data_IF_566392777645
#
_entry.id   IF_566392777645
#
_cell.length_a   1.000
_cell.length_b   1.000
_cell.length_c   1.000
_cell.angle_alpha   90.00
_cell.angle_beta   90.00
_cell.angle_gamma   90.00
#
_symmetry.space_group_name_H-M   'P 1'
#
loop_
_entity.id
_entity.type
_entity.pdbx_description
1 polymer ?
#
# COMPACT_ATOMS: atom_id res chain seq x y z
N UNK A 1 -5.95 26.06 -46.27
CA UNK A 1 -6.25 24.37 -46.00
C UNK A 1 -5.57 24.37 -44.77
N UNK A 2 -6.15 24.65 -43.51
CA UNK A 2 -6.28 23.95 -42.39
C UNK A 2 -4.99 23.56 -41.61
N UNK A 3 -4.81 24.72 -40.70
CA UNK A 3 -4.17 25.01 -39.70
C UNK A 3 -4.65 24.04 -38.75
N UNK A 4 -4.23 23.19 -38.22
CA UNK A 4 -4.56 22.07 -37.36
C UNK A 4 -4.40 22.50 -35.99
N UNK A 5 -5.20 22.79 -35.50
CA UNK A 5 -5.28 23.26 -34.07
C UNK A 5 -5.13 21.82 -33.13
N UNK A 6 -4.47 21.61 -32.32
CA UNK A 6 -3.70 20.89 -31.29
C UNK A 6 -5.01 21.04 -30.55
N UNK A 7 -5.72 20.06 -29.76
CA UNK A 7 -6.97 20.13 -28.71
C UNK A 7 -6.50 20.22 -27.28
N UNK A 8 -5.23 20.06 -27.42
CA UNK A 8 -4.76 19.23 -26.10
C UNK A 8 -4.17 20.70 -25.03
N UNK A 9 -4.45 21.52 -25.29
CA UNK A 9 -3.57 22.67 -24.61
C UNK A 9 -4.07 23.41 -23.25
N UNK A 10 -5.59 23.09 -22.88
CA UNK A 10 -5.92 23.74 -21.81
C UNK A 10 -6.94 22.58 -20.73
N UNK A 11 -5.66 21.70 -20.12
CA UNK A 11 -6.10 20.81 -19.30
C UNK A 11 -5.12 20.57 -18.23
N UNK A 12 -5.30 20.79 -16.99
CA UNK A 12 -4.56 21.11 -15.54
C UNK A 12 -3.98 19.80 -15.26
N UNK A 13 -2.33 20.58 -15.20
CA UNK A 13 -0.91 19.41 -15.61
C UNK A 13 -0.72 18.51 -14.28
N UNK A 14 -2.07 17.94 -13.69
CA UNK A 14 -2.10 16.88 -12.58
C UNK A 14 -2.53 15.68 -13.14
N UNK A 15 -3.47 15.48 -14.28
CA UNK A 15 -4.37 14.60 -14.79
C UNK A 15 -3.89 14.23 -15.51
N UNK A 16 -2.09 13.39 -15.74
CA UNK A 16 -1.80 12.54 -16.30
C UNK A 16 -1.41 10.63 -16.10
N UNK A 17 -2.37 9.95 -16.56
CA UNK A 17 -1.72 8.23 -15.92
C UNK A 17 -0.19 8.35 -15.92
N UNK A 18 0.44 7.60 -15.68
CA UNK A 18 1.81 7.17 -15.66
C UNK A 18 2.07 6.97 -17.18
N UNK A 19 3.25 7.69 -17.44
CA UNK A 19 3.83 7.82 -18.71
C UNK A 19 4.56 6.33 -18.38
N UNK A 20 4.87 6.19 -17.41
CA UNK A 20 5.33 4.58 -17.30
C UNK A 20 4.32 4.00 -17.04
N UNK A 21 3.54 3.84 -17.29
CA UNK A 21 2.86 2.36 -18.04
C UNK A 21 4.25 1.19 -18.31
N UNK A 22 4.37 0.08 -17.13
CA UNK A 22 5.74 -0.63 -17.39
C UNK A 22 5.16 -1.52 -18.65
N UNK A 23 5.41 -0.75 -19.81
CA UNK A 23 5.56 -1.56 -21.29
C UNK A 23 5.57 -3.40 -20.62
N UNK A 24 4.65 -3.44 -21.01
CA UNK A 24 3.96 -5.03 -21.11
C UNK A 24 4.88 -5.93 -21.50
N UNK A 25 5.97 -6.29 -20.08
CA UNK A 25 6.44 -7.61 -19.93
C UNK A 25 5.56 -8.32 -19.30
N UNK A 26 4.88 -8.78 -19.90
CA UNK A 26 3.97 -10.17 -18.89
C UNK A 26 5.24 -11.09 -18.62
N UNK A 27 4.52 -11.56 -17.21
CA UNK A 27 5.15 -12.93 -16.68
C UNK A 27 7.02 -12.40 -16.00
N UNK A 28 7.45 -12.43 -14.91
CA UNK A 28 8.41 -12.26 -14.18
C UNK A 28 9.44 -11.35 -14.31
N UNK A 29 8.42 -10.17 -12.85
CA UNK A 29 8.67 -9.38 -12.57
C UNK A 29 8.26 -9.40 -10.75
N UNK A 30 8.89 -10.45 -9.97
CA UNK A 30 8.67 -9.80 -8.78
C UNK A 30 9.52 -8.78 -8.19
N UNK A 31 8.50 -7.69 -8.12
CA UNK A 31 8.92 -6.19 -6.93
C UNK A 31 9.48 -7.10 -5.86
N UNK A 32 10.55 -7.17 -5.43
CA UNK A 32 10.52 -7.66 -3.46
C UNK A 32 9.78 -7.01 -2.89
N UNK A 33 8.85 -7.36 -2.43
CA UNK A 33 7.56 -6.68 -1.62
C UNK A 33 8.96 -6.16 -0.39
N UNK A 34 8.41 -4.51 -0.62
CA UNK A 34 9.70 -3.84 0.67
C UNK A 34 8.54 -4.51 1.52
N UNK A 35 9.24 -5.38 2.76
CA UNK A 35 8.65 -6.17 3.70
C UNK A 35 7.62 -5.00 4.30
N UNK A 36 6.23 -5.22 4.40
CA UNK A 36 5.52 -4.10 5.07
C UNK A 36 5.52 -4.65 6.24
N UNK A 37 5.42 -4.13 7.25
CA UNK A 37 4.97 -4.35 8.82
C UNK A 37 3.67 -4.99 8.59
N UNK A 38 3.12 -5.80 9.35
CA UNK A 38 1.44 -6.23 9.42
C UNK A 38 0.63 -4.89 9.99
N UNK A 39 0.18 -4.22 8.52
CA UNK A 39 -0.88 -3.25 9.12
C UNK A 39 -1.79 -3.46 10.38
N UNK A 40 -1.45 -3.12 11.50
CA UNK A 40 -2.09 -3.31 12.65
C UNK A 40 -3.71 -3.63 12.07
N UNK A 41 -4.29 -4.64 12.78
CA UNK A 41 -5.31 -5.29 12.48
C UNK A 41 -6.53 -4.57 13.71
N UNK A 42 -7.10 -3.65 13.66
CA UNK A 42 -7.70 -2.61 14.02
C UNK A 42 -9.38 -3.42 13.58
N UNK A 43 -10.22 -4.06 14.83
CA UNK A 43 -11.00 -4.35 14.49
C UNK A 43 -12.16 -3.66 14.78
N UNK A 44 -12.97 -3.06 13.77
CA UNK A 44 -14.04 -1.79 13.48
C UNK A 44 -15.48 -2.57 13.40
N UNK A 45 -16.25 -1.76 13.89
CA UNK A 45 -17.91 -2.05 14.20
C UNK A 45 -18.62 -1.88 12.38
N UNK A 46 -19.16 -3.04 12.82
CA UNK A 46 -19.70 -3.07 11.33
C UNK A 46 -21.50 -2.68 11.42
N UNK A 47 -21.49 -2.73 12.63
CA UNK A 47 -23.27 -2.18 13.54
C UNK A 47 -22.88 -1.10 13.88
N UNK A 48 -23.98 0.14 13.85
CA UNK A 48 -23.98 1.22 14.46
C UNK A 48 -25.13 2.10 14.38
N UNK A 49 -25.77 2.76 15.31
CA UNK A 49 -27.33 3.59 15.24
C UNK A 49 -27.32 3.77 13.61
N UNK A 50 -26.36 4.71 13.01
CA UNK A 50 -26.78 5.34 10.89
C UNK A 50 -26.77 4.39 10.93
N UNK A 51 -25.69 3.26 10.59
CA UNK A 51 -25.96 1.92 9.96
C UNK A 51 -26.98 1.00 9.46
N UNK A 52 -27.77 1.30 10.87
CA UNK A 52 -29.15 0.43 11.26
C UNK A 52 -30.57 0.89 10.35
N UNK A 53 -30.19 2.02 10.17
CA UNK A 53 -31.51 3.09 10.14
C UNK A 53 -32.14 2.56 8.74
N UNK A 54 -33.80 1.99 8.94
CA UNK A 54 -34.22 1.88 7.69
C UNK A 54 -34.06 2.30 6.30
N UNK A 55 -34.71 1.60 5.11
CA UNK A 55 -34.71 2.12 4.19
C UNK A 55 -35.59 3.91 3.86
N UNK A 56 -36.63 3.93 4.82
CA UNK A 56 -37.43 5.02 4.77
C UNK A 56 -37.00 6.07 5.48
N UNK A 57 -35.80 5.68 6.59
CA UNK A 57 -35.46 6.41 7.58
C UNK A 57 -34.28 7.18 6.80
N UNK A 58 -33.75 6.34 6.20
CA UNK A 58 -32.32 7.12 5.49
C UNK A 58 -32.84 7.85 4.31
N UNK A 59 -33.97 7.74 3.51
CA UNK A 59 -34.53 8.87 2.32
C UNK A 59 -34.66 9.82 2.64
N UNK A 60 -35.77 9.58 4.21
CA UNK A 60 -35.88 10.93 5.15
C UNK A 60 -34.96 12.18 5.51
N UNK A 61 -33.62 11.29 6.17
CA UNK A 61 -32.51 11.60 6.83
C UNK A 61 -31.33 12.32 5.49
N UNK A 62 -31.81 12.16 4.17
CA UNK A 62 -31.51 12.45 3.14
C UNK A 62 -31.72 13.76 2.81
N UNK A 63 -33.13 13.78 3.09
CA UNK A 63 -33.63 15.34 2.29
C UNK A 63 -33.65 16.08 3.60
N UNK A 64 -32.92 15.51 4.57
CA UNK A 64 -32.98 16.85 6.72
C UNK A 64 -31.86 17.19 5.60
N UNK A 65 -30.39 16.57 5.36
CA UNK A 65 -29.26 16.71 5.46
C UNK A 65 -29.34 17.63 4.08
N UNK A 66 -30.28 17.79 3.33
CA UNK A 66 -30.17 18.61 2.15
C UNK A 66 -30.88 20.03 2.35
N UNK A 67 -31.89 19.50 3.11
CA UNK A 67 -32.38 21.11 3.75
C UNK A 67 -31.83 21.83 4.53
N UNK A 68 -30.79 21.22 5.45
CA UNK A 68 -29.85 21.87 6.52
C UNK A 68 -29.03 22.20 5.53
N UNK A 69 -28.26 21.57 4.42
CA UNK A 69 -27.74 22.62 3.77
C UNK A 69 -27.87 23.85 2.84
N UNK A 70 -28.92 24.12 3.30
CA UNK A 70 -29.43 25.53 2.52
C UNK A 70 -29.61 25.28 1.07
N UNK A 71 -30.18 23.91 0.75
CA UNK A 71 -30.99 24.13 -0.40
C UNK A 71 -32.46 24.04 -0.77
N UNK A 72 -32.66 25.14 -1.06
CA UNK A 72 -33.92 25.39 -1.52
C UNK A 72 -35.06 25.58 -2.53
N UNK A 73 -34.15 24.72 -3.33
CA UNK A 73 -34.84 24.06 -4.78
C UNK A 73 -35.61 22.88 -4.74
N UNK A 74 -36.55 22.10 -4.55
CA UNK A 74 -37.50 21.32 -3.94
C UNK A 74 -36.97 20.23 -5.36
N UNK A 75 -37.09 20.77 -6.60
CA UNK A 75 -36.40 19.66 -7.88
C UNK A 75 -34.87 18.86 -7.39
N UNK A 76 -34.35 19.51 -6.65
CA UNK A 76 -32.87 18.76 -6.16
C UNK A 76 -32.87 18.07 -5.30
N UNK A 77 -33.63 18.68 -4.27
CA UNK A 77 -33.76 17.70 -3.09
C UNK A 77 -34.14 16.40 -3.35
N UNK A 78 -35.17 16.48 -4.49
CA UNK A 78 -36.02 14.94 -5.03
C UNK A 78 -34.71 14.35 -5.76
N UNK A 79 -33.77 15.21 -6.28
CA UNK A 79 -32.80 14.30 -7.66
C UNK A 79 -31.85 13.34 -6.24
N UNK A 80 -31.32 14.57 -5.27
CA UNK A 80 -30.83 13.70 -4.37
C UNK A 80 -31.29 12.12 -3.44
N UNK A 81 -32.68 12.55 -3.29
CA UNK A 81 -32.86 11.21 -2.87
C UNK A 81 -33.51 10.15 -3.76
N UNK A 82 -33.75 10.32 -4.95
CA UNK A 82 -33.56 8.97 -6.23
C UNK A 82 -31.92 8.93 -6.27
N UNK A 83 -31.08 9.27 -6.40
CA UNK A 83 -29.95 8.89 -6.13
C UNK A 83 -29.77 8.11 -5.31
N UNK A 84 -29.85 8.38 -3.82
CA UNK A 84 -29.82 7.34 -2.74
C UNK A 84 -30.83 6.54 -3.17
N UNK A 85 -32.13 6.44 -3.61
CA UNK A 85 -33.09 5.31 -4.09
C UNK A 85 -32.18 3.87 -4.55
N UNK A 86 -31.80 4.58 -5.85
CA UNK A 86 -30.88 3.90 -6.35
C UNK A 86 -29.81 3.05 -5.98
N UNK A 87 -28.61 3.81 -5.26
CA UNK A 87 -27.51 3.33 -4.17
C UNK A 87 -28.02 1.95 -3.35
N UNK A 88 -29.31 2.64 -2.49
CA UNK A 88 -29.69 1.68 -1.17
C UNK A 88 -30.23 0.52 -1.83
N UNK A 89 -31.31 0.45 -3.53
CA UNK A 89 -31.82 -0.37 -3.86
C UNK A 89 -30.55 -0.98 -4.78
N UNK A 90 -29.79 -1.00 -5.10
CA UNK A 90 -28.66 -2.09 -4.89
C UNK A 90 -27.52 -2.39 -3.74
N UNK A 91 -27.91 -1.97 -3.00
CA UNK A 91 -27.32 -2.51 -1.57
C UNK A 91 -28.13 -3.57 -0.73
N UNK A 92 -29.42 -3.58 -1.32
CA UNK A 92 -30.44 -4.24 -0.49
C UNK A 92 -30.09 -5.95 -1.63
N UNK A 93 -29.40 -5.71 -2.41
CA UNK A 93 -29.21 -6.68 -2.98
C UNK A 93 -27.61 -8.09 -2.54
N UNK A 94 -27.59 -7.17 -1.85
CA UNK A 94 -26.36 -7.77 -0.84
C UNK A 94 -26.81 -8.29 0.52
N UNK A 95 -26.10 -9.25 1.68
CA UNK A 95 -26.35 -10.19 2.65
C UNK A 95 -25.95 -8.74 3.52
N UNK A 96 -26.86 -8.71 5.22
CA UNK A 96 -26.10 -7.94 5.95
C UNK A 96 -27.21 -7.61 6.71
N UNK A 97 -27.51 -7.13 8.22
CA UNK A 97 -28.38 -6.58 9.11
C UNK A 97 -28.04 -5.04 9.09
N UNK A 98 -26.72 -4.07 8.38
CA UNK A 98 -26.58 -3.07 8.58
C UNK A 98 -26.51 -2.16 7.08
N UNK A 99 -26.07 -1.03 6.45
CA UNK A 99 -26.00 -0.57 5.24
C UNK A 99 -24.82 -1.05 5.26
N UNK A 100 -23.72 -0.98 6.23
CA UNK A 100 -21.95 -1.16 6.61
C UNK A 100 -21.81 -2.35 5.70
N UNK A 101 -22.54 -3.47 6.37
CA UNK A 101 -22.09 -4.98 5.65
C UNK A 101 -22.56 -5.54 4.54
N UNK A 102 -23.70 -4.73 3.92
CA UNK A 102 -24.44 -4.77 2.54
C UNK A 102 -23.48 -4.02 1.66
N UNK A 103 -22.39 -2.72 2.44
CA UNK A 103 -21.56 -2.41 1.48
C UNK A 103 -20.20 -2.86 1.26
N UNK A 104 -19.44 -3.25 2.32
CA UNK A 104 -18.56 -4.71 2.23
C UNK A 104 -18.66 -6.18 1.25
N UNK A 105 -20.42 -6.38 1.49
CA UNK A 105 -20.19 -7.55 0.69
C UNK A 105 -20.75 -7.18 -0.88
N UNK A 106 -20.95 -5.87 -1.01
CA UNK A 106 -21.13 -5.61 -2.90
C UNK A 106 -19.73 -5.30 -3.42
N UNK A 107 -18.48 -5.35 -2.53
CA UNK A 107 -17.27 -5.84 -3.30
C UNK A 107 -16.89 -4.19 -3.44
N UNK A 108 -17.48 -2.46 -3.19
CA UNK A 108 -17.17 -1.77 -3.53
C UNK A 108 -15.62 -1.61 -3.29
N UNK A 109 -15.39 -1.93 -2.14
CA UNK A 109 -14.07 -1.48 -1.62
C UNK A 109 -13.32 -1.56 -2.20
N UNK A 110 -13.32 -3.24 -2.68
CA UNK A 110 -12.33 -3.84 -3.55
C UNK A 110 -12.26 -2.82 -5.21
N UNK A 111 -13.10 -3.17 -5.27
CA UNK A 111 -12.91 -2.37 -7.30
C UNK A 111 -13.00 -0.98 -7.09
N UNK A 112 -12.94 -0.16 -5.93
CA UNK A 112 -11.96 1.42 -5.83
C UNK A 112 -12.36 2.15 -6.57
N UNK A 113 -11.94 2.88 -7.53
CA UNK A 113 -12.46 3.58 -8.65
C UNK A 113 -13.69 3.57 -9.65
N UNK A 114 -13.57 2.03 -10.16
CA UNK A 114 -14.57 1.19 -10.84
C UNK A 114 -15.72 0.91 -10.17
N UNK A 115 -15.86 0.99 -8.61
CA UNK A 115 -17.33 0.08 -7.73
C UNK A 115 -18.63 0.89 -8.59
N UNK A 116 -18.80 1.69 -9.49
CA UNK A 116 -19.58 2.01 -9.48
C UNK A 116 -20.33 1.47 -11.01
N UNK A 117 -19.31 0.59 -11.39
CA UNK A 117 -19.76 -0.51 -12.76
C UNK A 117 -20.14 -1.57 -12.10
N UNK A 118 -20.33 -2.23 -11.05
CA UNK A 118 -20.37 -3.06 -10.21
C UNK A 118 -22.76 -2.94 -9.63
N UNK A 119 -22.87 -1.38 -9.73
CA UNK A 119 -23.91 -1.29 -9.57
C UNK A 119 -25.05 -1.18 -10.93
N UNK A 120 -24.39 -0.99 -11.95
CA UNK A 120 -24.86 -1.43 -13.34
C UNK A 120 -25.96 -0.48 -13.75
N UNK A 121 -25.41 0.35 -14.30
CA UNK A 121 -25.57 1.39 -15.62
C UNK A 121 -24.68 2.25 -15.31
N UNK A 122 -24.09 2.42 -16.93
CA UNK A 122 -22.94 3.29 -17.14
C UNK A 122 -23.52 5.09 -17.22
N UNK A 123 -25.11 5.12 -17.42
CA UNK A 123 -25.49 6.73 -17.08
C UNK A 123 -25.80 7.07 -15.66
N UNK A 124 -25.55 6.46 -14.59
CA UNK A 124 -25.88 6.37 -13.58
C UNK A 124 -24.35 6.54 -12.26
N UNK A 125 -23.34 6.74 -13.20
CA UNK A 125 -21.99 6.92 -12.47
C UNK A 125 -22.04 8.55 -11.54
N UNK A 126 -22.85 9.40 -12.11
CA UNK A 126 -22.62 10.86 -11.11
C UNK A 126 -23.43 10.67 -9.95
N UNK A 127 -24.48 9.71 -9.84
CA UNK A 127 -25.91 9.67 -9.39
C UNK A 127 -25.11 8.90 -7.94
N UNK A 128 -24.61 7.29 -8.57
CA UNK A 128 -23.93 6.68 -7.33
C UNK A 128 -22.72 7.70 -6.55
N UNK A 129 -22.00 8.30 -7.17
CA UNK A 129 -21.03 8.95 -6.28
C UNK A 129 -21.69 10.12 -5.22
N UNK A 130 -22.85 10.91 -5.71
CA UNK A 130 -23.07 11.71 -5.11
C UNK A 130 -23.75 10.97 -3.89
N UNK A 131 -24.65 10.00 -4.20
CA UNK A 131 -25.47 9.35 -3.25
C UNK A 131 -24.45 8.39 -1.88
N UNK A 132 -23.32 7.68 -2.42
CA UNK A 132 -22.14 7.94 -1.45
C UNK A 132 -21.45 8.46 -1.12
N UNK A 133 -21.64 9.79 -1.13
CA UNK A 133 -21.27 11.25 -0.01
C UNK A 133 -22.22 11.38 0.63
N UNK A 134 -23.65 11.18 0.28
CA UNK A 134 -24.52 11.60 1.30
C UNK A 134 -24.61 10.59 2.35
N UNK A 135 -24.37 9.23 2.10
CA UNK A 135 -23.90 8.50 3.19
C UNK A 135 -22.82 8.14 4.13
N UNK A 136 -21.58 8.87 3.30
CA UNK A 136 -20.56 9.37 4.32
C UNK A 136 -20.89 10.55 5.03
N UNK A 137 -21.75 11.64 4.89
CA UNK A 137 -21.94 12.61 5.57
C UNK A 137 -23.01 12.26 6.83
N UNK A 138 -23.82 11.40 6.68
CA UNK A 138 -24.98 10.74 7.69
C UNK A 138 -23.83 9.26 8.05
N UNK A 139 -23.28 9.51 7.98
CA UNK A 139 -21.84 8.27 8.72
C UNK A 139 -22.89 6.65 8.75
N UNK A 140 -23.59 6.69 7.63
CA UNK A 140 -24.19 5.30 6.96
C UNK A 140 -23.15 4.18 6.58
N UNK A 141 -22.13 4.81 6.13
CA UNK A 141 -21.36 3.84 5.88
C UNK A 141 -19.94 4.46 5.86
N UNK A 142 -18.67 3.55 6.24
CA UNK A 142 -17.34 3.72 6.30
C UNK A 142 -16.33 3.08 5.34
N UNK A 143 -16.36 3.62 4.61
CA UNK A 143 -15.43 2.36 3.29
C UNK A 143 -14.37 1.93 3.64
N UNK A 144 -13.44 1.37 3.01
CA UNK A 144 -12.08 1.02 3.37
C UNK A 144 -10.91 2.23 2.96
N UNK A 145 -10.00 1.95 3.39
CA UNK A 145 -8.86 3.04 3.04
C UNK A 145 -8.78 2.66 1.23
N UNK A 146 -8.41 2.01 0.53
CA UNK A 146 -8.41 1.48 -0.68
C UNK A 146 -9.72 2.03 -1.53
N UNK A 147 -10.96 2.24 -1.15
CA UNK A 147 -11.63 2.85 -2.09
C UNK A 147 -11.68 4.47 -1.61
N UNK A 148 -11.39 4.79 -0.25
CA UNK A 148 -11.27 6.51 -0.19
C UNK A 148 -9.92 7.47 -0.62
N UNK A 149 -9.06 6.19 -0.78
CA UNK A 149 -7.77 6.57 -1.68
C UNK A 149 -7.88 6.36 -3.58
N UNK A 150 -8.58 5.47 -3.90
CA UNK A 150 -8.89 4.85 -5.21
C UNK A 150 -10.07 6.22 -6.13
N UNK A 151 -11.05 6.60 -4.86
CA UNK A 151 -12.42 7.53 -5.34
C UNK A 151 -11.92 8.82 -4.74
N UNK A 152 -11.61 9.92 -5.98
CA UNK A 152 -11.36 11.19 -5.18
C UNK A 152 -12.73 11.75 -4.52
N UNK A 153 -12.80 11.98 -3.37
CA UNK A 153 -13.56 12.47 -3.11
C UNK A 153 -13.68 14.49 -3.09
N UNK A 154 -14.54 15.17 -3.68
CA UNK A 154 -14.38 16.61 -3.72
C UNK A 154 -14.52 17.17 -2.46
N UNK A 155 -13.73 18.66 -2.94
CA UNK A 155 -13.38 19.65 -1.82
C UNK A 155 -14.78 19.50 -0.53
N UNK A 156 -15.55 19.99 -1.28
CA UNK A 156 -17.18 20.48 -0.86
C UNK A 156 -17.01 19.44 -0.19
N UNK A 157 -17.38 18.17 -0.15
CA UNK A 157 -17.91 17.02 -0.28
C UNK A 157 -16.98 16.70 1.83
N UNK A 158 -15.24 16.91 1.49
CA UNK A 158 -14.48 17.17 2.65
C UNK A 158 -15.01 18.41 3.85
N UNK A 159 -15.04 19.26 3.35
CA UNK A 159 -15.68 20.20 4.21
C UNK A 159 -16.77 20.01 4.93
N UNK A 160 -17.62 19.40 4.47
CA UNK A 160 -19.08 19.08 4.80
C UNK A 160 -18.95 18.18 6.01
N UNK A 161 -17.86 16.94 5.72
CA UNK A 161 -17.88 15.98 6.30
C UNK A 161 -17.02 16.55 8.16
N UNK A 162 -16.33 17.99 8.10
CA UNK A 162 -15.51 18.11 8.84
C UNK A 162 -16.32 18.81 9.58
N UNK A 163 -17.36 19.83 9.12
CA UNK A 163 -18.48 20.55 9.47
C UNK A 163 -19.41 19.57 10.77
N UNK A 164 -19.57 18.39 9.66
CA UNK A 164 -20.67 17.36 10.66
C UNK A 164 -20.39 16.59 11.50
N UNK A 165 -18.82 15.70 11.28
CA UNK A 165 -18.65 15.12 12.28
C UNK A 165 -17.97 16.10 13.28
N UNK A 166 -16.71 16.86 13.21
CA UNK A 166 -16.11 16.91 14.49
C UNK A 166 -15.60 18.44 14.42
N UNK A 167 -16.70 19.35 14.16
CA UNK A 167 -16.36 20.77 14.04
C UNK A 167 -15.20 21.81 14.86
N UNK A 168 -15.03 21.03 16.31
CA UNK A 168 -14.47 21.60 17.37
C UNK A 168 -12.59 21.19 17.19
N UNK A 169 -12.66 19.90 16.79
CA UNK A 169 -11.62 19.28 16.00
C UNK A 169 -11.12 19.72 15.04
N UNK A 170 -11.80 20.11 13.84
CA UNK A 170 -11.29 20.55 12.85
C UNK A 170 -10.76 22.05 13.25
N UNK A 171 -11.31 22.59 13.89
CA UNK A 171 -11.67 24.32 14.14
C UNK A 171 -10.04 24.35 15.06
N UNK A 172 -9.17 23.35 15.42
CA UNK A 172 -8.12 23.10 16.73
C UNK A 172 -7.23 22.51 15.46
N UNK A 173 -7.31 22.36 14.38
CA UNK A 173 -6.09 21.36 13.31
C UNK A 173 -6.15 22.99 12.61
N UNK A 174 -6.89 24.01 12.05
CA UNK A 174 -6.97 25.22 11.45
C UNK A 174 -6.04 25.99 12.55
N UNK A 175 -6.88 26.13 13.45
CA UNK A 175 -5.61 27.23 14.52
C UNK A 175 -4.61 26.75 14.55
N UNK A 176 -4.16 25.39 14.40
CA UNK A 176 -2.62 24.88 14.21
C UNK A 176 -1.93 25.20 13.07
N UNK A 177 -2.56 25.45 11.84
CA UNK A 177 -2.23 25.53 10.48
C UNK A 177 -2.09 27.32 10.61
N UNK A 178 -2.79 27.72 11.30
CA UNK A 178 -2.83 29.43 10.93
C UNK A 178 -1.41 29.77 11.73
N UNK A 179 -1.19 28.76 12.84
CA UNK A 179 0.10 29.47 13.70
C UNK A 179 1.52 28.91 13.30
N UNK A 180 1.43 28.40 12.08
CA UNK A 180 2.90 27.83 11.57
C UNK A 180 2.69 28.44 9.99
N UNK A 181 4.07 29.70 10.47
CA UNK A 181 4.02 30.36 9.48
C UNK A 181 4.62 29.69 7.74
N UNK A 182 5.30 28.57 8.14
CA UNK A 182 5.83 27.88 7.10
C UNK A 182 4.92 27.21 6.35
N UNK A 183 3.49 27.01 6.83
CA UNK A 183 2.61 26.12 6.36
C UNK A 183 2.02 26.35 5.16
N UNK A 184 2.06 25.70 3.70
CA UNK A 184 2.15 26.02 2.42
C UNK A 184 0.18 25.90 2.18
N UNK A 185 -0.47 26.58 2.08
CA UNK A 185 -2.16 26.03 1.26
C UNK A 185 -2.63 24.29 1.09
N UNK A 186 -1.38 24.03 0.27
CA UNK A 186 -1.37 22.86 -0.46
C UNK A 186 -1.38 21.72 0.46
N UNK A 187 -0.13 21.88 1.85
CA UNK A 187 -0.03 21.03 2.80
C UNK A 187 -0.66 21.46 3.91
N UNK A 188 -1.64 22.44 3.83
CA UNK A 188 -2.97 22.30 4.78
C UNK A 188 -4.00 21.40 4.26
N UNK A 189 -4.90 21.45 3.14
CA UNK A 189 -5.49 20.78 2.23
C UNK A 189 -4.97 19.07 2.42
N UNK A 190 -3.87 19.34 1.98
CA UNK A 190 -3.78 17.54 2.24
C UNK A 190 -3.27 17.06 3.61
N UNK A 191 -3.17 17.68 4.51
CA UNK A 191 -3.18 17.26 5.72
C UNK A 191 -5.29 17.07 6.50
N UNK A 192 -5.64 18.24 5.83
CA UNK A 192 -7.13 17.91 6.52
C UNK A 192 -7.67 17.14 5.68
N UNK A 193 -7.13 16.69 4.38
CA UNK A 193 -7.56 15.69 3.69
C UNK A 193 -7.64 14.37 3.87
N UNK A 194 -6.56 14.37 4.78
CA UNK A 194 -5.84 12.75 5.33
C UNK A 194 -6.72 12.78 6.59
N UNK A 195 -6.95 13.52 7.53
CA UNK A 195 -7.65 13.42 8.76
C UNK A 195 -9.10 13.58 8.25
N UNK A 196 -9.69 13.99 7.29
CA UNK A 196 -11.13 13.79 7.39
C UNK A 196 -11.63 12.29 6.69
N UNK A 197 -10.50 11.83 5.84
CA UNK A 197 -10.08 10.58 5.48
C UNK A 197 -10.20 9.04 6.47
N UNK A 198 -9.23 9.69 8.19
CA UNK A 198 -9.52 8.55 9.03
C UNK A 198 -10.85 8.95 9.88
N UNK A 199 -11.11 9.83 9.71
CA UNK A 199 -12.59 10.03 10.75
C UNK A 199 -13.47 9.57 10.22
N UNK A 200 -13.42 9.21 8.08
CA UNK A 200 -14.62 8.39 7.54
C UNK A 200 -14.60 6.61 7.92
N UNK A 201 -13.22 6.44 7.78
CA UNK A 201 -12.57 5.25 7.91
C UNK A 201 -12.88 4.95 9.80
N UNK A 202 -12.86 5.68 10.44
CA UNK A 202 -12.58 4.91 11.77
C UNK A 202 -13.52 5.45 12.61
N UNK A 203 -14.76 6.11 12.07
CA UNK A 203 -15.42 6.74 12.62
C UNK A 203 -15.59 7.79 13.97
N UNK A 204 -15.72 8.43 14.91
CA UNK A 204 -15.95 9.50 15.88
C UNK A 204 -15.48 10.53 15.90
N UNK A 205 -14.29 11.08 16.41
CA UNK A 205 -13.74 12.28 16.42
C UNK A 205 -12.16 12.48 16.55
N UNK A 206 -11.53 13.40 16.03
CA UNK A 206 -10.05 13.63 15.82
C UNK A 206 -9.91 13.03 16.87
N UNK A 207 -10.05 13.06 18.35
CA UNK A 207 -10.10 13.20 19.77
C UNK A 207 -9.61 11.40 19.85
N UNK A 208 -10.60 11.13 18.77
CA UNK A 208 -10.35 9.14 19.26
C UNK A 208 -9.12 8.61 18.09
N UNK A 209 -8.63 9.22 17.71
CA UNK A 209 -7.53 8.46 16.34
C UNK A 209 -6.45 8.46 17.29
N UNK A 210 -5.80 6.88 17.17
CA UNK A 210 -4.73 6.59 17.61
C UNK A 210 -3.26 6.45 17.24
N UNK A 211 -2.35 5.95 17.80
CA UNK A 211 -1.26 5.88 17.10
C UNK A 211 -1.13 4.56 15.74
N UNK A 212 -1.40 3.17 15.99
CA UNK A 212 -2.38 2.34 15.40
C UNK A 212 -3.27 2.91 14.19
N UNK A 213 -4.24 3.51 14.25
CA UNK A 213 -5.30 4.56 13.33
C UNK A 213 -3.86 5.08 12.23
N UNK A 214 -2.79 5.82 12.84
CA UNK A 214 -1.90 6.77 11.91
C UNK A 214 -1.80 5.80 11.23
N UNK A 215 -0.72 4.72 11.86
CA UNK A 215 0.11 3.31 10.96
C UNK A 215 -0.57 3.23 9.75
N UNK A 216 -2.02 2.54 10.08
CA UNK A 216 -2.99 2.16 8.84
C UNK A 216 -2.92 3.03 8.37
N UNK A 217 -3.65 4.45 8.32
CA UNK A 217 -3.57 5.05 7.02
C UNK A 217 -2.42 5.59 6.34
N UNK A 218 -1.21 5.34 6.75
CA UNK A 218 -0.20 5.96 6.02
C UNK A 218 0.24 4.85 5.49
N UNK A 219 0.18 3.65 5.75
CA UNK A 219 0.29 2.55 4.83
C UNK A 219 -0.66 2.47 3.66
N UNK A 220 -1.63 2.34 3.92
CA UNK A 220 -2.94 2.49 3.11
C UNK A 220 -2.62 3.21 1.78
N UNK A 221 -1.71 4.45 2.02
CA UNK A 221 -1.32 5.35 0.55
C UNK A 221 -0.79 4.61 0.02
N UNK A 222 0.02 3.20 -0.11
CA UNK A 222 1.28 2.90 -0.79
C UNK A 222 0.57 2.28 -1.97
N UNK A 223 0.83 3.03 -2.83
CA UNK A 223 0.30 2.52 -4.31
C UNK A 223 -0.42 3.30 -4.70
N UNK A 224 -1.05 4.53 -4.33
CA UNK A 224 -1.67 5.35 -4.66
C UNK A 224 -0.87 6.80 -4.86
N UNK A 225 -0.89 7.51 -6.10
CA UNK A 225 0.11 8.64 -6.42
C UNK A 225 -0.16 9.84 -5.25
N UNK A 226 0.96 10.59 -4.71
CA UNK A 226 0.55 11.09 -4.00
C UNK A 226 0.09 11.19 -2.25
N UNK A 227 1.33 10.33 -2.22
CA UNK A 227 1.54 10.43 -0.48
C UNK A 227 1.02 11.65 0.01
N UNK A 228 -0.03 11.84 0.87
CA UNK A 228 -0.13 12.97 1.76
C UNK A 228 1.10 13.00 2.49
N UNK A 229 1.36 15.03 2.17
CA UNK A 229 2.80 14.85 2.93
C UNK A 229 2.54 14.79 4.40
N UNK A 230 3.42 14.42 5.42
CA UNK A 230 2.87 14.03 6.88
C UNK A 230 3.00 14.78 7.63
N UNK A 231 2.27 16.41 7.31
CA UNK A 231 1.96 17.01 8.27
C UNK A 231 0.61 16.89 9.13
N UNK A 232 -0.42 15.99 8.58
CA UNK A 232 -1.38 15.63 9.57
C UNK A 232 -1.11 14.84 10.86
N UNK A 233 0.14 14.36 10.38
CA UNK A 233 0.62 13.41 11.93
C UNK A 233 1.26 14.60 12.52
N UNK A 234 1.93 15.29 12.30
CA UNK A 234 2.97 16.59 13.40
C UNK A 234 1.49 17.08 13.73
N UNK A 235 0.48 17.79 13.26
CA UNK A 235 -1.21 18.15 13.74
C UNK A 235 -1.63 17.49 14.80
N UNK A 236 -1.96 16.42 15.03
CA UNK A 236 -2.18 15.45 15.80
C UNK A 236 -0.94 15.41 16.72
N UNK A 237 -0.32 15.57 17.05
CA UNK A 237 1.23 15.60 17.58
C UNK A 237 0.82 16.84 18.37
N UNK A 238 0.80 17.85 17.65
CA UNK A 238 0.77 19.45 18.27
C UNK A 238 -0.63 19.92 18.76
N UNK A 239 -1.73 18.85 18.66
CA UNK A 239 -3.08 19.14 19.67
C UNK A 239 -3.13 18.09 20.19
N UNK A 240 -2.16 17.49 20.97
CA UNK A 240 -1.82 16.38 22.07
C UNK A 240 -3.31 15.74 21.51
N UNK A 241 -3.23 15.07 20.73
CA UNK A 241 -4.24 13.75 20.43
C UNK A 241 -3.78 12.82 20.34
N UNK A 242 -2.52 12.57 20.34
CA UNK A 242 -1.31 11.49 20.30
C UNK A 242 -0.83 11.52 21.44
N UNK A 243 -0.42 10.51 22.19
CA UNK A 243 0.65 10.29 23.35
C UNK A 243 1.76 10.98 23.25
N UNK A 244 1.84 11.70 24.70
CA UNK A 244 3.40 12.17 24.55
C UNK A 244 4.75 11.82 23.68
N UNK A 245 4.26 10.17 24.16
CA UNK A 245 5.71 9.20 23.92
C UNK A 245 5.47 8.78 22.47
N UNK A 246 4.72 9.04 21.64
CA UNK A 246 4.52 8.90 19.92
C UNK A 246 5.97 9.00 19.39
N UNK A 247 5.91 8.41 18.20
CA UNK A 247 7.09 8.28 17.71
C UNK A 247 7.17 9.91 16.87
N UNK A 248 8.29 10.86 16.81
CA UNK A 248 8.28 12.43 16.08
C UNK A 248 7.70 12.26 15.03
N UNK A 249 7.78 11.69 14.18
CA UNK A 249 7.19 11.17 12.53
C UNK A 249 6.47 10.07 12.31
N UNK A 250 5.24 9.77 11.60
CA UNK A 250 4.68 9.18 10.92
C UNK A 250 5.49 7.98 10.24
N UNK A 251 6.66 8.22 9.40
CA UNK A 251 7.79 7.85 8.81
C UNK A 251 8.35 6.97 10.36
N UNK A 252 8.61 7.11 11.50
CA UNK A 252 9.16 6.69 12.61
C UNK A 252 8.25 5.86 12.97
N UNK A 253 6.99 5.79 13.60
CA UNK A 253 6.13 5.05 13.69
C UNK A 253 5.76 3.93 12.87
N UNK A 254 5.83 4.38 11.32
CA UNK A 254 5.72 3.39 10.40
C UNK A 254 7.01 2.73 10.04
N UNK A 255 7.91 2.73 10.41
CA UNK A 255 9.63 2.01 10.39
C UNK A 255 9.23 0.55 10.78
N UNK A 256 9.24 -0.25 9.71
CA UNK A 256 9.99 -1.42 10.68
C UNK A 256 11.06 -1.78 10.99
N UNK A 257 11.00 -1.88 12.85
CA UNK A 257 12.55 -2.19 12.88
C UNK A 257 13.72 -3.01 12.24
N UNK A 258 14.25 -3.65 12.40
CA UNK A 258 15.63 -4.36 12.16
C UNK A 258 14.41 -5.49 11.35
N UNK A 259 14.42 -6.11 10.58
CA UNK A 259 14.35 -7.19 9.96
C UNK A 259 14.85 -8.51 10.48
N UNK A 260 14.04 -9.26 11.41
CA UNK A 260 14.92 -10.91 11.79
C UNK A 260 15.18 -11.34 10.30
N UNK A 261 16.09 -12.57 10.18
CA UNK A 261 16.55 -13.10 9.44
C UNK A 261 15.62 -13.37 8.40
N UNK A 262 14.30 -14.53 9.00
CA UNK A 262 13.37 -14.93 8.56
C UNK A 262 12.87 -13.85 7.54
N UNK A 263 12.44 -13.01 8.16
CA UNK A 263 11.92 -11.70 7.31
C UNK A 263 12.77 -11.21 6.21
N UNK A 264 14.22 -11.17 6.24
CA UNK A 264 14.99 -10.79 5.19
C UNK A 264 14.74 -12.11 4.26
N UNK A 265 14.38 -13.07 4.23
CA UNK A 265 14.60 -14.14 3.14
C UNK A 265 13.40 -14.28 2.53
N UNK A 266 12.26 -14.17 3.29
CA UNK A 266 10.79 -14.37 3.24
C UNK A 266 10.27 -13.27 1.90
N UNK A 267 10.67 -12.41 2.35
CA UNK A 267 10.41 -10.92 1.10
C UNK A 267 10.87 -11.34 -0.23
N UNK A 268 11.89 -12.50 -0.59
CA UNK A 268 11.85 -12.75 -1.63
C UNK A 268 10.93 -13.80 -2.31
N UNK A 269 10.35 -14.36 -1.81
CA UNK A 269 9.37 -15.58 -2.00
C UNK A 269 9.69 -16.69 -2.74
N UNK A 270 11.05 -16.76 -1.63
CA UNK A 270 11.69 -18.23 -2.31
C UNK A 270 10.57 -19.64 -2.28
N UNK A 271 10.63 -20.58 -3.12
CA UNK A 271 9.69 -21.73 -3.23
C UNK A 271 10.02 -22.66 -3.05
N UNK A 272 11.51 -22.96 -2.61
CA UNK A 272 11.36 -24.19 -2.36
C UNK A 272 12.07 -24.02 -0.33
N UNK A 273 11.45 -24.32 0.27
CA UNK A 273 11.08 -24.50 1.23
C UNK A 273 12.37 -25.08 2.07
N UNK A 274 12.63 -26.07 1.99
CA UNK A 274 14.58 -26.56 2.55
C UNK A 274 15.54 -25.54 2.33
N UNK A 275 15.43 -25.06 0.85
CA UNK A 275 16.53 -23.81 0.67
C UNK A 275 16.02 -22.22 1.38
N UNK A 276 14.96 -22.20 1.53
CA UNK A 276 14.62 -21.05 2.57
C UNK A 276 15.18 -21.27 3.25
N UNK A 277 14.59 -22.49 4.22
CA UNK A 277 15.30 -22.80 5.70
C UNK A 277 17.05 -22.72 5.87
N UNK A 278 17.53 -23.23 4.86
CA UNK A 278 18.78 -23.25 5.03
C UNK A 278 19.53 -21.89 4.88
N UNK A 279 18.45 -21.08 4.17
CA UNK A 279 19.83 -19.55 3.91
C UNK A 279 18.98 -18.83 5.18
N UNK A 280 18.22 -18.77 5.97
CA UNK A 280 18.02 -18.86 7.01
C UNK A 280 18.79 -19.20 8.58
N UNK A 281 19.40 -20.67 8.45
CA UNK A 281 20.12 -20.95 9.02
C UNK A 281 21.47 -20.74 9.06
N UNK A 282 22.06 -20.39 7.86
CA UNK A 282 23.20 -20.03 7.00
C UNK A 282 23.17 -18.57 7.72
N UNK A 283 22.61 -17.76 7.60
CA UNK A 283 22.29 -16.25 8.25
C UNK A 283 22.49 -15.83 9.51
N UNK A 284 21.82 -16.95 10.55
CA UNK A 284 21.64 -16.89 12.01
C UNK A 284 23.72 -17.36 12.37
N UNK A 285 23.90 -18.15 11.38
CA UNK A 285 25.28 -18.37 11.73
C UNK A 285 26.00 -17.32 11.97
N UNK A 286 25.91 -16.60 10.47
CA UNK A 286 26.86 -15.35 9.99
C UNK A 286 27.35 -14.32 11.19
N UNK A 287 25.49 -14.08 11.56
CA UNK A 287 25.01 -12.87 12.48
C UNK A 287 26.26 -12.34 13.45
N UNK A 288 26.91 -13.73 14.02
CA UNK A 288 27.70 -12.75 15.41
C UNK A 288 28.70 -12.36 14.55
N UNK A 289 29.17 -12.32 13.23
CA UNK A 289 30.46 -11.68 13.15
C UNK A 289 29.87 -10.09 12.03
N UNK A 290 28.42 -9.94 12.16
CA UNK A 290 28.48 -9.19 11.00
C UNK A 290 27.24 -7.67 11.53
N UNK A 291 27.32 -6.54 11.41
CA UNK A 291 26.54 -5.62 11.05
C UNK A 291 25.21 -5.67 10.65
N UNK A 292 24.04 -5.54 10.96
CA UNK A 292 22.79 -5.40 10.52
C UNK A 292 22.55 -4.94 9.04
N UNK A 293 22.98 -3.93 7.98
CA UNK A 293 23.40 -3.40 7.44
C UNK A 293 24.06 -4.56 6.41
N UNK A 294 25.62 -4.84 6.87
CA UNK A 294 26.30 -6.45 6.28
C UNK A 294 25.75 -8.04 5.72
N UNK A 295 24.93 -8.18 6.87
CA UNK A 295 23.57 -9.51 7.16
C UNK A 295 22.66 -8.73 5.90
N UNK A 296 22.04 -7.69 6.02
CA UNK A 296 21.11 -7.26 5.10
C UNK A 296 21.40 -7.70 3.78
N UNK A 297 22.85 -7.36 3.31
CA UNK A 297 23.47 -7.72 1.85
C UNK A 297 23.39 -8.58 1.49
N UNK A 298 24.12 -9.88 2.70
CA UNK A 298 24.63 -10.79 2.41
C UNK A 298 23.23 -11.23 1.72
N UNK A 299 22.15 -11.44 2.50
CA UNK A 299 21.02 -11.83 2.16
C UNK A 299 20.32 -11.61 0.42
N UNK A 300 20.22 -10.61 0.31
CA UNK A 300 19.91 -9.96 -1.01
C UNK A 300 21.09 -10.55 -2.17
N UNK A 301 22.08 -10.71 -1.77
CA UNK A 301 22.90 -11.17 -2.58
C UNK A 301 22.51 -12.66 -2.77
N UNK A 302 22.32 -13.86 -1.49
CA UNK A 302 22.22 -14.71 -1.85
C UNK A 302 20.77 -15.23 -2.33
N UNK A 303 20.01 -15.17 -1.48
CA UNK A 303 18.28 -14.79 -1.63
C UNK A 303 17.70 -14.60 -3.12
N UNK A 304 18.03 -13.29 -3.14
CA UNK A 304 17.56 -12.51 -4.26
C UNK A 304 18.40 -12.63 -5.80
N UNK A 305 19.03 -12.48 -5.42
CA UNK A 305 20.32 -12.53 -6.69
C UNK A 305 21.22 -13.54 -7.30
N UNK A 306 20.90 -14.93 -6.16
CA UNK A 306 21.63 -16.49 -6.84
C UNK A 306 20.13 -16.70 -6.36
N UNK A 307 19.75 -17.45 -5.47
CA UNK A 307 18.70 -18.84 -5.54
C UNK A 307 17.26 -18.15 -5.99
N UNK A 308 17.00 -16.95 -6.00
CA UNK A 308 15.34 -16.36 -6.89
C UNK A 308 15.61 -16.37 -8.10
N UNK A 309 16.92 -16.07 -8.94
CA UNK A 309 16.92 -15.95 -10.20
C UNK A 309 17.19 -17.33 -10.80
N UNK A 310 18.07 -18.10 -10.12
CA UNK A 310 17.74 -19.31 -10.63
C UNK A 310 16.37 -20.19 -10.73
N UNK A 311 15.54 -20.19 -9.48
CA UNK A 311 14.03 -20.27 -9.38
C UNK A 311 13.15 -19.89 -10.59
N UNK A 312 13.10 -18.60 -10.93
CA UNK A 312 12.77 -18.07 -11.98
C UNK A 312 12.81 -18.50 -12.95
N UNK A 313 14.10 -19.32 -13.61
CA UNK A 313 14.89 -19.85 -14.82
C UNK A 313 14.87 -21.04 -14.57
N UNK A 314 14.13 -21.89 -13.63
CA UNK A 314 14.96 -23.23 -13.40
C UNK A 314 13.78 -23.55 -12.49
N UNK A 315 12.44 -23.90 -13.24
CA UNK A 315 11.09 -23.89 -12.05
C UNK A 315 11.68 -25.45 -11.61
N UNK A 316 10.88 -25.41 -10.18
CA UNK A 316 10.79 -26.77 -9.43
C UNK A 316 13.02 -27.09 -9.04
N UNK A 317 13.74 -26.05 -9.12
CA UNK A 317 14.93 -26.29 -8.71
C UNK A 317 15.41 -26.20 -7.05
N UNK A 318 15.84 -27.52 -6.33
CA UNK A 318 15.65 -27.68 -5.05
C UNK A 318 17.45 -28.21 -4.67
N UNK A 319 18.30 -28.18 -5.48
CA UNK A 319 19.43 -28.51 -5.11
C UNK A 319 20.79 -27.31 -5.33
N UNK A 320 21.58 -27.13 -4.73
CA UNK A 320 22.73 -26.40 -4.31
C UNK A 320 23.51 -27.09 -5.68
N UNK A 321 23.43 -28.26 -6.08
CA UNK A 321 24.57 -28.86 -7.07
C UNK A 321 24.20 -28.35 -8.20
N UNK A 322 24.82 -27.27 -8.84
CA UNK A 322 24.14 -27.10 -10.04
C UNK A 322 24.79 -27.48 -10.90
N UNK A 323 24.37 -27.79 -12.65
CA UNK A 323 25.18 -28.13 -13.09
C UNK A 323 25.59 -27.18 -14.24
N UNK A 324 26.72 -27.20 -14.61
CA UNK A 324 27.56 -26.17 -15.44
C UNK A 324 27.28 -25.06 -16.85
N UNK A 325 25.94 -25.91 -16.70
CA UNK A 325 24.96 -25.23 -17.83
C UNK A 325 24.26 -23.84 -17.37
N UNK A 326 23.55 -24.39 -15.95
CA UNK A 326 22.93 -23.51 -14.99
C UNK A 326 23.50 -22.59 -14.34
N UNK A 327 24.76 -22.93 -13.48
CA UNK A 327 25.66 -22.38 -13.98
C UNK A 327 26.62 -21.03 -14.05
N UNK A 328 26.59 -21.53 -15.54
CA UNK A 328 26.80 -20.32 -16.83
C UNK A 328 26.04 -19.69 -17.23
N UNK A 329 24.64 -20.29 -17.56
CA UNK A 329 23.29 -19.18 -17.65
C UNK A 329 23.55 -17.93 -16.46
N UNK A 330 23.24 -18.02 -15.44
CA UNK A 330 22.81 -17.60 -14.05
C UNK A 330 24.15 -16.52 -14.15
N UNK A 331 25.58 -17.19 -14.39
CA UNK A 331 26.73 -15.78 -14.70
C UNK A 331 26.54 -15.11 -15.72
N UNK A 332 26.04 -15.35 -16.75
CA UNK A 332 25.62 -14.66 -17.66
C UNK A 332 24.73 -13.16 -17.51
N UNK A 333 23.32 -13.82 -16.85
CA UNK A 333 22.27 -13.15 -16.41
C UNK A 333 22.80 -12.12 -15.31
N UNK A 334 23.40 -12.74 -14.38
CA UNK A 334 24.34 -11.94 -13.31
C UNK A 334 25.66 -10.63 -13.75
N UNK A 335 26.23 -11.00 -15.00
CA UNK A 335 26.79 -9.95 -15.30
C UNK A 335 25.74 -8.88 -16.42
N UNK A 336 24.85 -9.51 -16.60
CA UNK A 336 23.89 -8.29 -17.32
C UNK A 336 23.77 -7.10 -16.67
N UNK A 337 22.42 -6.27 -17.76
CA UNK A 337 21.80 -5.22 -16.65
C UNK A 337 20.99 -5.61 -15.49
N UNK A 338 21.16 -4.86 -14.68
CA UNK A 338 20.13 -5.24 -13.66
C UNK A 338 19.04 -5.15 -13.65
N UNK A 339 18.26 -6.20 -13.17
CA UNK A 339 16.66 -7.18 -13.67
C UNK A 339 15.51 -6.75 -12.38
N UNK A 340 16.38 -6.21 -11.35
CA UNK A 340 15.74 -6.07 -9.91
C UNK A 340 15.60 -4.63 -9.27
N UNK A 341 14.96 -4.04 -8.76
CA UNK A 341 14.88 -2.35 -7.61
C UNK A 341 14.01 -1.67 -8.70
N UNK A 342 14.16 -0.51 -7.96
CA UNK A 342 13.36 0.53 -8.79
C UNK A 342 14.32 1.74 -9.29
N UNK A 343 15.29 1.97 -9.21
CA UNK A 343 16.38 3.10 -9.52
C UNK A 343 17.32 2.96 -10.66
N UNK A 344 17.65 1.49 -11.20
CA UNK A 344 18.88 0.93 -11.74
C UNK A 344 18.11 -0.12 -12.35
N UNK A 345 17.17 -0.56 -13.02
CA UNK A 345 16.59 -0.94 -13.72
C UNK A 345 16.54 -1.22 -15.13
N UNK A 346 17.93 -2.15 -15.92
CA UNK A 346 18.05 -1.51 -17.13
C UNK A 346 19.52 -1.47 -17.47
N UNK A 347 19.99 -0.61 -16.81
CA UNK A 347 21.42 -0.40 -16.10
C UNK A 347 22.48 -1.23 -16.07
N UNK A 348 23.68 -1.33 -16.79
CA UNK A 348 24.71 -2.05 -16.18
C UNK A 348 24.91 -2.23 -14.79
N UNK A 349 25.06 -3.54 -14.34
CA UNK A 349 25.42 -3.88 -12.69
C UNK A 349 27.12 -3.39 -12.48
N UNK A 350 27.57 -2.36 -11.90
CA UNK A 350 28.72 -2.24 -11.57
C UNK A 350 29.28 -3.05 -10.79
N UNK A 351 28.98 -3.86 -9.66
CA UNK A 351 29.67 -4.65 -9.34
C UNK A 351 29.11 -5.86 -9.52
N UNK A 352 29.01 -7.31 -10.56
CA UNK A 352 29.06 -8.26 -10.39
C UNK A 352 29.59 -9.53 -9.80
N UNK A 353 30.47 -9.04 -9.53
CA UNK A 353 31.79 -9.61 -8.65
C UNK A 353 31.81 -10.04 -7.26
N UNK A 354 30.92 -9.06 -6.63
CA UNK A 354 30.96 -8.98 -4.80
C UNK A 354 30.18 -9.99 -4.95
N UNK A 355 28.75 -10.22 -5.59
CA UNK A 355 27.84 -11.37 -5.98
C UNK A 355 28.14 -12.89 -5.98
N UNK A 356 29.05 -12.68 -6.63
CA UNK A 356 30.29 -14.04 -6.73
C UNK A 356 30.76 -14.72 -5.67
N UNK A 357 31.77 -13.40 -5.36
CA UNK A 357 32.50 -14.15 -3.82
C UNK A 357 31.25 -14.70 -3.03
N UNK A 358 30.23 -13.71 -2.43
CA UNK A 358 29.41 -13.92 -1.41
C UNK A 358 28.84 -15.88 -1.92
N UNK A 359 28.24 -15.74 -2.96
CA UNK A 359 28.15 -17.24 -3.31
C UNK A 359 29.27 -18.11 -3.06
N UNK A 360 30.19 -17.67 -3.55
CA UNK A 360 31.60 -18.88 -3.20
C UNK A 360 31.97 -18.79 -1.47
N UNK A 361 31.79 -17.51 -0.83
CA UNK A 361 32.30 -17.89 0.32
C UNK A 361 30.87 -18.78 0.76
N UNK A 362 29.60 -18.62 0.67
CA UNK A 362 28.64 -19.79 1.09
C UNK A 362 28.37 -21.39 0.94
N UNK A 363 29.15 -21.05 -0.47
CA UNK A 363 29.47 -22.83 -0.73
C UNK A 363 30.64 -23.24 0.54
N UNK A 364 31.68 -22.21 0.55
CA UNK A 364 33.16 -22.94 1.15
C UNK A 364 32.79 -22.94 2.68
N UNK A 365 31.79 -22.42 3.39
CA UNK A 365 31.15 -22.05 4.57
C UNK A 365 30.82 -23.47 4.52
N UNK A 366 28.93 -23.74 3.77
CA UNK A 366 28.85 -24.82 3.96
C UNK A 366 29.38 -26.21 3.80
N UNK A 367 30.25 -26.39 2.62
CA UNK A 367 31.39 -27.41 3.13
C UNK A 367 31.90 -27.29 3.84
N UNK A 368 32.97 -25.98 4.87
CA UNK A 368 33.72 -26.04 5.96
C UNK A 368 32.95 -26.83 7.50
N UNK A 369 31.61 -25.81 7.35
CA UNK A 369 30.17 -26.55 8.46
C UNK A 369 29.99 -27.84 8.49
N UNK A 370 30.05 -28.69 7.60
CA UNK A 370 29.50 -29.48 7.24
C UNK A 370 30.79 -30.88 7.41
N UNK A 371 31.91 -30.63 8.16
CA UNK A 371 32.71 -31.47 8.33
C UNK A 371 32.27 -31.18 10.85
N UNK A 372 32.02 -29.71 10.56
CA UNK A 372 31.91 -29.49 12.08
C UNK A 372 30.50 -30.15 12.77
N UNK A 373 29.03 -29.96 11.84
CA UNK A 373 27.81 -30.23 12.50
C UNK A 373 27.30 -31.07 10.99
N UNK A 374 27.50 -31.93 10.60
CA UNK A 374 27.59 -33.35 9.64
C UNK A 374 25.75 -33.46 9.48
N UNK A 375 25.08 -32.99 10.54
CA UNK A 375 23.65 -33.30 10.73
C UNK A 375 22.79 -32.72 10.27
N UNK A 376 23.56 -30.97 10.26
CA UNK A 376 22.63 -30.00 9.72
C UNK A 376 23.47 -29.31 8.83
N UNK A 377 24.76 -29.67 7.91
CA UNK A 377 25.35 -29.00 7.20
C UNK A 377 25.75 -29.98 5.88
N UNK A 378 25.84 -31.42 5.79
CA UNK A 378 26.23 -32.35 5.43
C UNK A 378 25.62 -32.22 3.97
N UNK A 379 23.93 -32.46 4.15
CA UNK A 379 23.09 -32.44 3.19
C UNK A 379 23.10 -31.34 2.27
N UNK A 380 23.60 -30.37 2.37
CA UNK A 380 24.12 -29.03 1.95
C UNK A 380 25.13 -29.08 0.82
N UNK A 381 26.58 -29.17 1.57
CA UNK A 381 27.39 -29.26 0.48
C UNK A 381 27.43 -29.51 -0.40
N UNK A 382 27.94 -28.58 -1.41
CA UNK A 382 27.88 -28.59 -2.67
C UNK A 382 29.36 -28.32 -3.26
N UNK A 383 30.17 -28.84 -4.23
CA UNK A 383 30.75 -27.39 -5.00
C UNK A 383 30.84 -27.04 -5.73
N UNK A 384 31.46 -25.76 -5.09
CA UNK A 384 31.27 -24.58 -5.80
C UNK A 384 32.23 -23.87 -6.69
N UNK A 385 30.91 -23.82 -8.18
CA UNK A 385 31.61 -23.96 -9.50
C UNK A 385 31.48 -22.44 -10.00
N UNK A 386 31.96 -21.78 -9.21
CA UNK A 386 32.46 -20.19 -9.29
C UNK A 386 33.74 -20.04 -9.80
N UNK A 387 34.55 -21.15 -10.28
CA UNK A 387 35.98 -20.78 -10.51
C UNK A 387 36.01 -19.91 -11.34
N UNK A 388 37.56 -18.85 -11.65
CA UNK A 388 37.67 -18.15 -12.83
C UNK A 388 38.07 -18.55 -13.95
N UNK A 389 37.79 -19.77 -14.07
CA UNK A 389 37.95 -20.18 -15.49
C UNK A 389 36.82 -19.61 -16.50
N UNK A 390 37.11 -18.62 -17.37
CA UNK A 390 36.18 -18.15 -18.29
C UNK A 390 34.85 -17.32 -17.82
N UNK A 391 34.72 -15.90 -17.35
CA UNK A 391 34.21 -14.90 -18.00
C UNK A 391 33.73 -15.19 -19.33
N UNK A 392 32.29 -15.38 -19.60
CA UNK A 392 32.68 -14.97 -21.24
C UNK A 392 32.74 -13.34 -21.97
N UNK A 393 33.68 -13.20 -22.74
CA UNK A 393 33.96 -12.02 -23.02
C UNK A 393 32.75 -11.22 -23.29
#
# INVERSE_FOLDING_TARGET
>A
MSDHIDPVAHLQKAARPSRNVPANNGGLRPKAPTPTLPTPAIARPTVWAASQMSYEELLAAVRDLESANGTTLSKQIRSQVLFAETLLGWLLRFPGESWQQRWHASGADAAGRDWTALAAEPDRHGHLVAAAGRLLLLDVIRPDYSWLYATQATPRLYERLRTLRDPAGFADMERLCDADARMLPSDRRQALNQLTRMLVHNGGTLGDITLPDCIEAHRAQDGYRGRSHPRWYTLLREAAILPADSPPTIFAASRRGQLTIEEMVDRYDVVCRPVRDLFVAYLYERRAAMDYNSIRYLAAKLVLLFWRDLEIHEPGIESLHLTDEVARRWKTRLSGPVLYGSNRVGKKREDPYTILMAVRAFYADLSHWALEDSARWATWAAPSRSTPATWPA
#
